data_IF_315846284168
#
_entry.id   IF_315846284168
#
_cell.length_a   1.000
_cell.length_b   1.000
_cell.length_c   1.000
_cell.angle_alpha   90.00
_cell.angle_beta   90.00
_cell.angle_gamma   90.00
#
_symmetry.space_group_name_H-M   'P 1'
#
loop_
_entity.id
_entity.type
_entity.pdbx_description
1 polymer ?
#
# COMPACT_ATOMS: atom_id res chain seq x y z
N UNK A 1 -36.48 22.42 16.52
CA UNK A 1 -35.85 21.51 16.94
C UNK A 1 -35.88 20.38 15.83
N UNK A 2 -34.29 20.69 15.60
CA UNK A 2 -33.26 19.66 14.78
C UNK A 2 -33.53 19.23 13.21
N UNK A 3 -32.35 19.91 12.49
CA UNK A 3 -32.58 19.15 11.20
C UNK A 3 -32.78 17.75 10.98
N UNK A 4 -33.62 17.58 9.72
CA UNK A 4 -33.69 15.94 8.88
C UNK A 4 -32.65 16.12 8.10
N UNK A 5 -31.48 15.21 8.80
CA UNK A 5 -30.68 14.82 7.89
C UNK A 5 -30.89 13.96 6.98
N UNK A 6 -30.33 14.12 5.92
CA UNK A 6 -30.54 13.57 4.57
C UNK A 6 -30.04 12.17 5.03
N UNK A 7 -31.16 11.37 4.67
CA UNK A 7 -30.60 9.84 4.73
C UNK A 7 -29.40 9.15 3.77
N UNK A 8 -28.56 8.74 5.23
CA UNK A 8 -27.29 8.22 4.03
C UNK A 8 -27.05 7.60 2.87
N UNK A 9 -26.20 7.87 2.18
CA UNK A 9 -26.58 7.56 0.69
C UNK A 9 -25.77 5.84 1.48
N UNK A 10 -26.71 4.98 0.88
CA UNK A 10 -26.75 3.54 0.86
C UNK A 10 -25.51 3.11 -0.07
N UNK A 11 -24.47 3.50 0.51
CA UNK A 11 -23.16 2.57 -0.55
C UNK A 11 -24.00 1.29 -1.05
N UNK A 12 -24.74 0.75 -2.06
CA UNK A 12 -24.37 -0.28 -2.71
C UNK A 12 -23.40 -0.93 -2.82
N UNK A 13 -22.66 -1.64 -2.20
CA UNK A 13 -21.44 -2.29 -2.17
C UNK A 13 -22.04 -3.25 -3.51
N UNK A 14 -22.15 -3.03 -4.74
CA UNK A 14 -21.89 -4.02 -6.20
C UNK A 14 -21.08 -3.10 -7.05
N UNK A 15 -20.12 -3.37 -7.55
CA UNK A 15 -19.33 -3.45 -8.93
C UNK A 15 -17.78 -3.93 -8.89
N UNK A 16 -17.61 -4.70 -9.14
CA UNK A 16 -16.47 -5.90 -8.74
C UNK A 16 -15.08 -5.27 -9.65
N UNK A 17 -13.74 -5.82 -9.57
CA UNK A 17 -12.79 -6.37 -10.28
C UNK A 17 -12.07 -5.41 -11.06
N UNK A 18 -10.92 -4.46 -11.06
CA UNK A 18 -9.55 -5.55 -11.40
C UNK A 18 -8.29 -4.89 -10.32
N UNK A 19 -8.19 -4.32 -9.11
CA UNK A 19 -6.68 -4.19 -8.96
C UNK A 19 -6.84 -4.43 -7.16
N UNK A 20 -7.55 -4.92 -6.50
CA UNK A 20 -7.88 -5.35 -5.22
C UNK A 20 -7.05 -6.63 -4.92
N UNK A 21 -6.16 -7.29 -5.73
CA UNK A 21 -6.10 -8.56 -5.08
C UNK A 21 -4.59 -8.46 -5.09
N UNK A 22 -3.86 -7.99 -5.40
CA UNK A 22 -2.47 -8.33 -5.56
C UNK A 22 -1.38 -8.05 -4.26
N UNK A 23 -1.29 -7.45 -3.19
CA UNK A 23 -0.82 -6.94 -2.09
C UNK A 23 -1.25 -7.66 -0.74
N UNK A 24 -2.63 -7.64 -0.74
CA UNK A 24 -3.55 -8.02 0.24
C UNK A 24 -2.41 -9.36 1.21
N UNK A 25 -2.69 -10.37 0.08
CA UNK A 25 -1.80 -11.44 0.30
C UNK A 25 -0.25 -12.14 0.47
N UNK A 26 0.16 -10.83 -0.08
CA UNK A 26 1.76 -11.08 0.28
C UNK A 26 2.36 -10.17 0.98
N UNK A 27 2.04 -8.79 1.76
CA UNK A 27 2.63 -8.26 2.95
C UNK A 27 1.69 -8.98 4.15
N UNK A 28 2.59 -9.02 5.10
CA UNK A 28 1.66 -9.58 6.66
C UNK A 28 2.57 -8.43 7.31
N UNK A 29 1.35 -8.20 7.97
CA UNK A 29 2.07 -7.40 9.52
C UNK A 29 2.79 -8.00 10.42
N UNK A 30 4.23 -7.59 10.88
CA UNK A 30 5.02 -8.02 11.85
C UNK A 30 6.00 -8.96 11.16
N UNK A 31 5.83 -9.04 9.87
CA UNK A 31 7.16 -9.65 8.89
C UNK A 31 7.74 -8.13 8.82
N UNK A 32 9.36 -8.69 8.74
CA UNK A 32 10.06 -7.91 7.63
C UNK A 32 9.99 -8.49 6.15
N UNK A 33 10.54 -7.08 5.93
CA UNK A 33 10.76 -6.89 4.18
C UNK A 33 12.10 -6.56 3.55
N UNK A 34 13.18 -7.15 3.25
CA UNK A 34 13.91 -6.60 2.33
C UNK A 34 13.81 -6.35 0.90
N UNK A 35 13.94 -4.85 0.36
CA UNK A 35 13.84 -4.47 -0.98
C UNK A 35 14.69 -5.36 -1.92
N UNK A 36 14.56 -5.75 -2.77
CA UNK A 36 14.83 -6.52 -3.73
C UNK A 36 15.58 -6.16 -4.76
N UNK A 37 14.33 -4.59 -5.26
CA UNK A 37 14.70 -4.06 -6.42
C UNK A 37 14.43 -2.32 -5.92
N UNK A 38 14.80 -1.95 -6.41
CA UNK A 38 14.69 -0.42 -5.64
C UNK A 38 13.52 0.55 -6.81
N UNK A 39 13.06 0.99 -6.15
CA UNK A 39 11.66 1.91 -6.43
C UNK A 39 11.81 3.29 -5.88
N UNK A 40 10.68 4.17 -6.90
CA UNK A 40 10.43 5.43 -6.27
C UNK A 40 9.03 5.61 -5.96
N UNK A 41 8.79 6.21 -4.88
CA UNK A 41 6.83 6.14 -4.64
C UNK A 41 6.83 8.01 -4.91
N UNK A 42 5.50 7.52 -4.47
CA UNK A 42 4.84 8.75 -4.99
C UNK A 42 5.17 10.07 -4.19
N UNK A 43 5.99 9.79 -3.37
CA UNK A 43 6.69 11.30 -3.00
C UNK A 43 7.65 11.64 -3.25
N UNK A 44 8.55 10.71 -4.18
CA UNK A 44 9.64 10.83 -4.73
C UNK A 44 11.02 10.19 -4.05
N UNK A 45 10.41 9.73 -3.14
CA UNK A 45 11.64 8.88 -2.01
C UNK A 45 12.15 7.68 -2.99
N UNK A 46 13.15 7.11 -2.73
CA UNK A 46 13.97 6.30 -3.14
C UNK A 46 14.03 5.23 -2.20
N UNK A 47 13.35 3.59 -2.54
CA UNK A 47 13.67 2.59 -1.83
C UNK A 47 14.58 1.68 -2.30
N UNK A 48 15.95 1.87 -2.00
CA UNK A 48 17.62 0.98 -2.04
C UNK A 48 17.10 -0.61 -2.27
N UNK A 49 17.74 -1.30 -2.88
CA UNK A 49 17.85 -2.71 -2.68
C UNK A 49 18.68 -2.29 -0.98
N UNK A 50 18.32 -3.54 -0.49
CA UNK A 50 18.74 -3.67 1.09
C UNK A 50 18.22 -2.91 1.81
N UNK A 51 17.12 -2.31 1.63
CA UNK A 51 16.18 -1.41 3.06
C UNK A 51 15.65 -2.33 3.50
N UNK A 52 15.29 -2.37 4.48
CA UNK A 52 14.52 -3.25 5.74
C UNK A 52 13.59 -2.67 6.27
N UNK A 53 12.17 -3.15 6.14
CA UNK A 53 11.15 -2.80 6.65
C UNK A 53 10.28 -3.83 7.56
N UNK A 54 10.02 -3.08 8.74
CA UNK A 54 9.14 -3.82 9.65
C UNK A 54 7.86 -3.74 9.11
N UNK A 55 7.02 -4.68 8.58
CA UNK A 55 5.77 -3.92 8.05
C UNK A 55 4.82 -3.96 9.01
N UNK A 56 3.93 -2.69 9.07
CA UNK A 56 2.89 -2.48 9.67
C UNK A 56 1.52 -2.31 9.80
N UNK A 57 0.86 -2.42 8.38
CA UNK A 57 0.11 -2.93 7.40
C UNK A 57 -0.22 -1.72 6.66
N UNK A 58 -1.11 -1.83 5.92
CA UNK A 58 -1.98 -0.67 4.76
C UNK A 58 -3.14 -0.08 4.31
N UNK A 59 -3.26 0.98 3.83
CA UNK A 59 -4.52 1.43 3.82
C UNK A 59 -4.81 1.52 1.92
N UNK A 60 -6.08 1.28 1.58
CA UNK A 60 -6.26 1.67 -0.52
C UNK A 60 -7.32 2.06 -0.03
N UNK A 61 -7.04 3.74 -1.09
CA UNK A 61 -8.10 5.02 -1.17
C UNK A 61 -8.31 4.08 -3.16
N UNK A 62 -10.14 3.68 -3.57
CA UNK A 62 -10.18 2.99 -4.31
C UNK A 62 -10.33 3.95 -5.45
N UNK A 63 -10.73 5.59 -5.14
CA UNK A 63 -11.07 6.49 -5.98
C UNK A 63 -9.88 7.40 -5.96
N UNK A 64 -8.81 7.30 -5.73
CA UNK A 64 -7.44 7.55 -6.00
C UNK A 64 -6.24 7.16 -6.59
N UNK A 65 -6.89 5.53 -6.94
CA UNK A 65 -6.11 4.54 -6.63
C UNK A 65 -4.41 4.47 -5.87
N UNK A 66 -4.57 5.07 -4.69
CA UNK A 66 -3.89 5.02 -3.80
C UNK A 66 -3.14 4.08 -2.75
N UNK A 67 -2.34 3.48 -2.82
CA UNK A 67 -2.17 2.83 -1.89
C UNK A 67 -1.03 3.34 -0.56
N UNK A 68 -1.60 2.86 0.68
CA UNK A 68 -0.70 3.90 1.13
C UNK A 68 -0.18 2.50 2.02
N UNK A 69 0.97 2.22 2.48
CA UNK A 69 1.76 1.02 3.12
C UNK A 69 2.59 2.03 4.36
N UNK A 70 2.69 1.10 5.60
CA UNK A 70 3.08 1.64 6.93
C UNK A 70 3.97 0.82 7.20
N UNK A 71 5.17 0.96 7.55
CA UNK A 71 6.42 -0.05 7.65
C UNK A 71 7.78 1.17 8.55
N UNK A 72 8.11 0.53 9.60
CA UNK A 72 9.23 0.62 10.52
C UNK A 72 10.38 0.81 9.28
N UNK A 73 11.42 1.94 9.03
CA UNK A 73 12.73 1.92 8.17
C UNK A 73 13.25 2.57 8.67
N UNK A 74 15.04 2.19 9.09
CA UNK A 74 15.75 2.80 9.88
C UNK A 74 15.27 3.42 11.11
N UNK A 75 14.43 2.21 12.03
CA UNK A 75 13.85 2.87 13.25
C UNK A 75 12.66 4.14 13.43
N UNK A 76 12.45 4.87 12.07
CA UNK A 76 11.02 5.69 12.14
C UNK A 76 10.05 4.74 11.41
N UNK A 77 8.73 5.52 11.93
CA UNK A 77 7.55 4.97 10.70
C UNK A 77 7.42 6.30 10.37
N UNK A 78 7.83 5.01 8.92
CA UNK A 78 7.43 5.68 7.30
C UNK A 78 6.02 5.35 6.75
N UNK A 79 5.31 6.28 5.95
CA UNK A 79 3.87 6.41 5.39
C UNK A 79 4.90 6.70 3.78
N UNK A 80 4.83 5.17 3.25
CA UNK A 80 4.97 4.62 1.93
C UNK A 80 4.02 5.01 0.71
N UNK A 81 3.78 5.63 -0.18
CA UNK A 81 2.57 6.03 -0.96
C UNK A 81 3.13 5.86 -2.07
N UNK A 82 1.81 4.93 -2.87
CA UNK A 82 2.06 4.59 -3.96
C UNK A 82 0.67 4.42 -5.27
N UNK A 83 0.75 4.70 -5.97
CA UNK A 83 -0.64 4.71 -7.32
C UNK A 83 -0.76 3.95 -8.13
N UNK A 84 -1.70 3.35 -7.89
CA UNK A 84 -2.11 1.91 -8.73
C UNK A 84 -2.45 2.49 -10.54
N UNK A 85 -1.64 3.51 -10.85
CA UNK A 85 -1.79 3.73 -12.57
C UNK A 85 -0.72 3.82 -13.78
N UNK A 86 -1.23 3.09 -14.65
CA UNK A 86 -0.33 2.70 -15.69
C UNK A 86 0.59 3.18 -15.90
N UNK A 87 0.45 5.13 -15.63
CA UNK A 87 1.77 6.06 -16.29
C UNK A 87 2.16 6.49 -14.67
N UNK A 88 1.88 6.25 -13.67
CA UNK A 88 2.30 5.97 -12.29
C UNK A 88 3.25 4.66 -11.45
N UNK A 89 3.05 4.43 -10.71
CA UNK A 89 3.58 3.53 -9.61
C UNK A 89 3.12 2.06 -9.50
N UNK A 90 1.74 1.90 -10.77
CA UNK A 90 1.21 0.72 -10.72
C UNK A 90 1.70 -0.58 -11.41
N UNK A 91 2.92 -0.45 -11.64
CA UNK A 91 4.31 -1.61 -11.93
C UNK A 91 4.30 -1.57 -10.92
N UNK A 92 4.91 -0.94 -9.79
CA UNK A 92 5.54 -1.24 -8.37
C UNK A 92 4.31 -1.97 -7.82
N UNK A 93 3.45 -1.20 -7.82
CA UNK A 93 2.17 -2.33 -7.15
C UNK A 93 1.83 -3.23 -7.39
N UNK A 94 1.75 -3.75 -8.90
CA UNK A 94 1.66 -5.14 -9.12
C UNK A 94 3.07 -5.94 -8.60
N UNK A 95 3.71 -5.28 -8.21
CA UNK A 95 5.39 -6.43 -8.34
C UNK A 95 5.86 -5.63 -6.83
N UNK A 96 5.04 -5.67 -5.96
CA UNK A 96 5.47 -5.77 -4.41
C UNK A 96 5.54 -7.23 -3.68
N UNK A 97 4.53 -7.93 -3.99
CA UNK A 97 5.27 -9.47 -3.90
C UNK A 97 6.24 -9.98 -4.40
N UNK A 98 7.33 -9.33 -5.41
CA UNK A 98 8.39 -9.94 -6.28
C UNK A 98 9.52 -9.01 -5.61
N UNK A 99 9.11 -7.76 -5.44
CA UNK A 99 10.12 -6.85 -5.27
C UNK A 99 10.24 -6.79 -3.46
N UNK A 100 9.72 -7.05 -2.90
CA UNK A 100 9.93 -7.29 -1.27
C UNK A 100 10.09 -8.75 -0.75
N UNK A 101 11.03 -8.90 -0.48
CA UNK A 101 11.50 -10.12 0.08
C UNK A 101 11.13 -10.55 1.34
N UNK A 102 10.14 -11.19 1.90
CA UNK A 102 9.95 -11.79 3.20
C UNK A 102 11.71 -12.35 4.15
N UNK A 103 11.98 -11.95 4.97
CA UNK A 103 13.00 -12.26 5.45
C UNK A 103 12.88 -12.58 7.14
N UNK A 104 11.66 -12.67 7.51
CA UNK A 104 11.74 -13.59 8.11
C UNK A 104 9.97 -12.21 9.43
N UNK A 105 10.13 -12.93 10.77
CA UNK A 105 8.95 -11.88 12.00
C UNK A 105 10.54 -10.79 12.05
N UNK A 106 9.14 -9.76 12.74
CA UNK A 106 10.55 -8.19 13.41
C UNK A 106 9.66 -8.01 14.54
#
# INVERSE_FOLDING_TARGET
>A
MGPRHPPDPVFEIDSPEHTRQHYHDTLRRGRLYRVTRAFTDYDGEVHPVGEIWAFRGYNFLPYDDGLSLFAVVDGALRHIRLQDRPESEGAVVRALGTILEDIGAG
#
